data_IF_959377249507
#
_entry.id   IF_959377249507
#
_cell.length_a   1.000
_cell.length_b   1.000
_cell.length_c   1.000
_cell.angle_alpha   90.00
_cell.angle_beta   90.00
_cell.angle_gamma   90.00
#
_symmetry.space_group_name_H-M   'P 1'
#
loop_
_entity.id
_entity.type
_entity.pdbx_description
1 polymer ?
#
# COMPACT_ATOMS: atom_id res chain seq x y z
N UNK A 1 15.37 -20.71 7.41
CA UNK A 1 16.48 -19.37 7.39
C UNK A 1 16.72 -18.06 6.40
N UNK A 2 15.68 -18.25 5.25
CA UNK A 2 15.93 -17.21 4.29
C UNK A 2 14.62 -16.03 4.75
N UNK A 3 14.42 -15.16 6.06
CA UNK A 3 13.52 -14.42 5.85
C UNK A 3 13.45 -13.76 7.08
N UNK A 4 14.70 -13.98 8.19
CA UNK A 4 14.72 -13.07 9.48
C UNK A 4 15.48 -11.71 10.00
N UNK A 5 16.17 -11.33 9.00
CA UNK A 5 16.98 -10.24 8.87
C UNK A 5 16.30 -9.07 8.06
N UNK A 6 15.52 -9.34 7.17
CA UNK A 6 14.89 -8.08 6.03
C UNK A 6 14.29 -6.82 6.76
N UNK A 7 13.66 -6.97 7.60
CA UNK A 7 12.99 -5.97 8.22
C UNK A 7 12.78 -5.85 9.96
N UNK A 8 13.13 -4.86 10.88
CA UNK A 8 12.69 -5.09 11.80
C UNK A 8 11.67 -5.17 12.64
N UNK A 9 11.04 -5.65 13.44
CA UNK A 9 9.66 -6.43 13.69
C UNK A 9 8.99 -5.26 13.87
N UNK A 10 9.32 -3.98 14.16
CA UNK A 10 8.27 -2.61 14.18
C UNK A 10 7.49 -2.63 12.27
N UNK A 11 9.14 -2.57 11.39
CA UNK A 11 8.32 -2.60 10.02
C UNK A 11 7.04 -3.45 9.94
N UNK A 12 7.51 -4.72 10.14
CA UNK A 12 5.98 -5.80 10.15
C UNK A 12 4.91 -5.12 10.58
N UNK A 13 4.94 -4.68 11.67
CA UNK A 13 3.80 -4.12 12.25
C UNK A 13 3.35 -2.91 11.83
N UNK A 14 4.20 -2.07 11.31
CA UNK A 14 3.37 -1.46 10.48
C UNK A 14 2.67 -1.60 9.13
N UNK A 15 3.40 -2.18 8.43
CA UNK A 15 3.27 -2.80 6.99
C UNK A 15 1.77 -3.88 7.21
N UNK A 16 1.55 -4.38 8.28
CA UNK A 16 0.44 -4.84 8.72
C UNK A 16 -0.66 -4.51 8.52
N UNK A 17 -0.36 -3.09 9.32
CA UNK A 17 -1.32 -2.14 9.29
C UNK A 17 -2.25 -2.08 7.95
N UNK A 18 -0.98 -1.60 7.15
CA UNK A 18 -1.84 -1.07 5.67
C UNK A 18 -2.15 -2.22 4.57
N UNK A 19 -1.70 -3.46 4.64
CA UNK A 19 -2.17 -4.60 4.33
C UNK A 19 -3.02 -5.39 5.18
N UNK A 20 -3.50 -5.09 5.99
CA UNK A 20 -4.79 -5.41 6.85
C UNK A 20 -6.10 -4.84 6.48
N UNK A 21 -5.64 -3.48 6.56
CA UNK A 21 -6.68 -2.57 5.82
C UNK A 21 -7.11 -2.44 4.44
N UNK A 22 -6.03 -3.13 3.67
CA UNK A 22 -6.59 -3.78 2.27
C UNK A 22 -7.06 -5.02 2.02
N UNK A 23 -6.67 -6.13 3.06
CA UNK A 23 -7.43 -7.38 3.27
C UNK A 23 -9.01 -7.30 3.77
N UNK A 24 -9.38 -6.03 4.91
CA UNK A 24 -10.76 -5.98 4.81
C UNK A 24 -11.33 -5.63 3.66
N UNK A 25 -10.49 -4.76 2.51
CA UNK A 25 -11.64 -4.02 1.28
C UNK A 25 -11.56 -5.19 0.74
N UNK A 26 -10.38 -6.06 -0.07
CA UNK A 26 -10.37 -6.97 -1.41
C UNK A 26 -11.35 -8.40 -0.88
N UNK A 27 -10.94 -8.65 0.41
CA UNK A 27 -11.91 -9.92 0.88
C UNK A 27 -12.90 -10.12 1.43
N UNK A 28 -13.62 -8.70 2.60
CA UNK A 28 -14.42 -8.44 2.72
C UNK A 28 -15.43 -7.48 1.97
N UNK A 29 -15.00 -6.42 1.65
CA UNK A 29 -15.73 -4.98 0.95
C UNK A 29 -15.95 -5.67 -0.82
N UNK A 30 -15.82 -6.75 -1.25
CA UNK A 30 -14.85 -6.77 -2.43
C UNK A 30 -16.04 -6.29 -3.68
N UNK A 31 -17.17 -5.57 -3.38
CA UNK A 31 -18.61 -5.16 -4.29
C UNK A 31 -17.84 -3.62 -4.64
N UNK A 32 -17.04 -3.31 -3.26
CA UNK A 32 -16.64 -1.51 -2.81
C UNK A 32 -15.43 -0.98 -4.03
N UNK A 33 -15.89 -0.06 -4.94
CA UNK A 33 -15.46 0.43 -5.91
C UNK A 33 -13.94 0.76 -5.72
N UNK A 34 -13.38 0.55 -4.47
CA UNK A 34 -12.09 0.99 -3.76
C UNK A 34 -11.49 -0.40 -3.89
N UNK A 35 -11.81 -1.37 -3.43
CA UNK A 35 -10.92 -2.58 -3.48
C UNK A 35 -11.32 -3.28 -4.47
N UNK A 36 -11.03 -2.69 -6.03
CA UNK A 36 -11.21 -3.50 -6.70
C UNK A 36 -9.38 -2.79 -7.82
N UNK A 37 -9.18 -3.93 -8.84
CA UNK A 37 -7.44 -3.90 -8.89
C UNK A 37 -6.71 -2.64 -9.22
N UNK A 38 -7.35 -2.08 -9.82
CA UNK A 38 -6.75 -0.59 -10.58
C UNK A 38 -6.41 0.30 -8.94
N UNK A 39 -7.21 0.52 -8.09
CA UNK A 39 -7.13 0.92 -6.76
C UNK A 39 -6.25 0.64 -5.93
N UNK A 40 -6.17 -0.91 -5.25
CA UNK A 40 -5.17 -2.20 -5.13
C UNK A 40 -4.17 -2.20 -5.41
N UNK A 41 -3.47 -1.86 -6.60
CA UNK A 41 -2.18 -1.65 -7.00
C UNK A 41 -2.04 -0.34 -7.08
N UNK A 42 -2.95 0.55 -8.17
CA UNK A 42 -2.24 1.70 -7.96
C UNK A 42 -2.24 2.29 -7.09
N UNK A 43 -3.30 2.31 -6.08
CA UNK A 43 -3.04 3.24 -4.87
C UNK A 43 -1.49 3.19 -3.87
N UNK A 44 -2.07 1.76 -3.84
CA UNK A 44 -0.40 1.51 -3.13
C UNK A 44 1.09 2.18 -3.81
N UNK A 45 1.43 1.81 -4.57
CA UNK A 45 2.29 2.22 -5.81
C UNK A 45 2.42 3.77 -5.78
N UNK A 46 1.43 4.39 -6.40
CA UNK A 46 1.48 5.73 -6.16
C UNK A 46 1.93 6.55 -4.62
N UNK A 47 1.16 5.72 -3.63
CA UNK A 47 1.38 5.86 -2.30
C UNK A 47 2.93 5.91 -2.10
N UNK A 48 3.65 4.42 -1.96
CA UNK A 48 5.00 4.50 -2.20
C UNK A 48 5.79 5.59 -2.39
N UNK A 49 5.80 5.99 -3.89
CA UNK A 49 6.44 6.52 -4.92
C UNK A 49 6.05 8.32 -3.86
N UNK A 50 5.16 8.25 -3.25
CA UNK A 50 5.39 9.92 -2.88
C UNK A 50 5.90 9.77 -1.69
N UNK A 51 5.57 8.75 -0.85
CA UNK A 51 5.92 8.29 0.57
C UNK A 51 7.66 8.42 0.45
N UNK A 52 8.13 7.65 -0.43
CA UNK A 52 9.40 7.66 -0.39
C UNK A 52 10.10 9.36 -0.80
N UNK A 53 9.76 9.64 -2.26
CA UNK A 53 10.11 11.26 -2.25
C UNK A 53 9.86 12.41 -0.83
N UNK A 54 8.64 12.27 -0.49
CA UNK A 54 8.72 13.04 0.50
C UNK A 54 9.43 12.77 2.10
N UNK A 55 9.91 11.82 1.89
CA UNK A 55 11.10 11.51 2.63
C UNK A 55 12.26 11.75 2.50
N UNK A 56 12.27 12.09 1.27
CA UNK A 56 14.04 11.99 0.77
C UNK A 56 13.66 13.79 0.66
N UNK A 57 12.90 14.69 0.98
CA UNK A 57 12.85 16.18 0.62
C UNK A 57 12.49 16.83 2.07
N UNK A 58 11.70 15.85 2.91
CA UNK A 58 11.61 17.11 4.14
C UNK A 58 12.25 15.82 5.63
N UNK A 59 12.65 14.83 5.29
CA UNK A 59 13.05 13.55 6.33
C UNK A 59 13.74 13.66 7.72
N UNK A 60 14.46 15.49 7.57
CA UNK A 60 14.85 16.13 8.43
C UNK A 60 13.48 16.48 9.30
N UNK A 61 11.96 16.47 9.12
CA UNK A 61 11.09 17.03 9.91
C UNK A 61 9.74 16.29 10.13
N UNK A 62 10.13 15.11 10.37
CA UNK A 62 9.26 13.43 10.31
C UNK A 62 7.53 14.54 10.52
N UNK A 63 6.96 15.19 11.45
CA UNK A 63 5.43 15.46 11.70
C UNK A 63 5.03 16.20 10.06
N UNK A 64 6.11 16.67 9.60
CA UNK A 64 5.88 17.64 8.50
C UNK A 64 5.73 16.89 7.33
N UNK A 65 6.86 16.06 6.87
CA UNK A 65 6.94 14.76 6.12
C UNK A 65 5.74 13.76 6.37
N UNK A 66 5.45 13.17 7.37
CA UNK A 66 3.89 12.64 7.12
C UNK A 66 3.04 13.46 6.75
N UNK A 67 2.82 14.47 7.53
CA UNK A 67 1.56 15.11 7.10
C UNK A 67 1.26 15.44 5.63
N UNK A 68 2.51 15.57 5.12
CA UNK A 68 2.67 15.60 3.82
C UNK A 68 2.45 14.75 2.65
N UNK A 69 3.14 14.01 3.02
CA UNK A 69 2.78 12.37 2.33
C UNK A 69 1.58 11.53 1.81
N UNK A 70 0.84 11.98 3.36
CA UNK A 70 -0.28 11.43 3.15
C UNK A 70 -1.11 12.13 2.30
N UNK A 71 -1.37 13.58 2.95
CA UNK A 71 -2.10 14.37 2.33
C UNK A 71 -1.77 14.56 0.53
N UNK A 72 -0.60 14.66 0.02
CA UNK A 72 -0.04 14.31 -1.40
C UNK A 72 -0.37 12.74 -1.97
N UNK A 73 -0.51 12.11 -0.94
CA UNK A 73 -0.62 10.34 -2.03
C UNK A 73 -1.85 10.62 -2.18
N UNK A 74 -3.29 10.99 -0.79
CA UNK A 74 -4.55 11.24 -1.34
C UNK A 74 -4.99 11.98 -2.42
N UNK A 75 -4.37 13.03 -2.27
CA UNK A 75 -4.40 13.97 -3.72
C UNK A 75 -4.10 13.43 -4.92
N UNK A 76 -2.67 13.01 -5.27
CA UNK A 76 -2.66 11.85 -6.27
C UNK A 76 -3.29 10.74 -6.88
N UNK A 77 -3.74 10.12 -5.56
CA UNK A 77 -4.89 8.83 -5.94
C UNK A 77 -5.74 9.45 -6.13
N UNK A 78 -6.82 10.22 -5.97
CA UNK A 78 -8.16 11.03 -6.64
C UNK A 78 -7.96 11.42 -8.08
N UNK A 79 -6.88 12.18 -8.16
CA UNK A 79 -6.66 12.62 -9.58
C UNK A 79 -6.46 11.75 -10.74
N UNK A 80 -5.53 10.21 -9.84
CA UNK A 80 -5.39 9.50 -11.28
C UNK A 80 -6.46 8.19 -10.71
N UNK A 81 -7.63 8.59 -10.51
CA UNK A 81 -8.46 7.41 -9.64
C UNK A 81 -8.26 6.17 -9.86
N UNK A 82 -7.43 6.24 -8.67
CA UNK A 82 -6.46 4.85 -7.83
C UNK A 82 -6.83 4.93 -6.58
N UNK A 83 -8.46 5.96 -5.90
CA UNK A 83 -7.91 6.30 -4.68
C UNK A 83 -8.23 4.70 -3.55
N UNK A 84 -6.96 4.13 -2.97
CA UNK A 84 -7.23 2.86 -2.36
C UNK A 84 -6.55 3.50 -1.00
N UNK A 85 -7.75 3.61 0.09
CA UNK A 85 -7.67 4.29 1.65
C UNK A 85 -6.29 3.74 2.25
N UNK A 86 -6.05 2.21 1.94
CA UNK A 86 -4.75 1.45 2.55
C UNK A 86 -2.97 2.07 1.96
N UNK A 87 -3.53 2.82 1.11
CA UNK A 87 -2.28 3.37 0.01
C UNK A 87 -2.04 4.66 1.33
N UNK A 88 -2.73 5.53 1.86
CA UNK A 88 -2.21 6.37 2.92
C UNK A 88 -1.23 5.75 3.78
N UNK A 89 -1.86 4.93 4.15
CA UNK A 89 -0.95 3.84 5.45
C UNK A 89 0.75 3.49 4.69
N UNK A 90 0.19 3.17 3.50
CA UNK A 90 1.90 3.05 2.76
C UNK A 90 2.63 4.48 2.07
N UNK A 91 1.80 5.49 2.04
CA UNK A 91 2.78 6.53 2.13
C UNK A 91 3.48 7.10 3.14
N UNK A 92 2.59 7.23 4.40
CA UNK A 92 3.06 7.50 5.61
C UNK A 92 4.21 6.60 6.10
N UNK A 93 4.26 5.14 6.47
CA UNK A 93 5.30 4.38 6.77
C UNK A 93 6.15 4.70 6.03
N UNK A 94 6.59 5.08 4.55
CA UNK A 94 7.28 5.31 3.58
C UNK A 94 8.56 6.52 4.45
N UNK A 95 7.73 7.05 5.45
CA UNK A 95 8.30 8.56 6.32
C UNK A 95 8.87 7.72 7.53
N UNK A 96 8.23 7.44 8.20
CA UNK A 96 7.95 7.03 9.74
C UNK A 96 8.61 5.48 9.97
N UNK A 97 9.13 4.63 8.75
CA UNK A 97 9.41 3.56 8.72
C UNK A 97 10.87 3.33 9.34
N UNK A 98 12.02 2.68 9.98
CA UNK A 98 12.85 2.27 10.47
C UNK A 98 14.07 2.55 9.35
N UNK A 99 15.61 3.17 9.95
CA UNK A 99 16.45 3.25 8.55
C UNK A 99 16.36 1.85 7.60
N UNK A 100 16.33 0.68 7.85
CA UNK A 100 15.66 -0.43 6.56
C UNK A 100 14.96 0.13 5.45
N UNK A 101 13.65 0.73 5.95
CA UNK A 101 12.72 1.13 5.27
C UNK A 101 13.56 2.51 4.39
N UNK A 102 14.21 3.30 4.80
CA UNK A 102 14.94 4.53 4.70
C UNK A 102 15.53 4.06 3.27
N UNK A 103 16.57 3.15 4.20
CA UNK A 103 17.56 2.68 2.75
C UNK A 103 16.89 1.73 1.84
N UNK A 104 15.94 1.46 1.83
CA UNK A 104 15.11 0.72 0.42
C UNK A 104 15.08 2.30 -0.34
N UNK A 105 14.83 3.42 -0.43
CA UNK A 105 14.33 4.35 -0.88
C UNK A 105 13.94 4.11 -2.14
N UNK A 106 13.57 4.15 -3.49
CA UNK A 106 12.75 3.98 -4.45
C UNK A 106 12.19 2.67 -4.83
N UNK A 107 13.21 1.22 -3.70
CA UNK A 107 12.73 -0.23 -3.76
C UNK A 107 11.78 -0.49 -3.30
N UNK A 108 11.58 0.45 -2.55
CA UNK A 108 10.30 0.51 -1.40
C UNK A 108 8.88 0.02 -2.27
N UNK A 109 8.87 0.76 -3.18
CA UNK A 109 7.68 0.80 -4.41
C UNK A 109 7.88 -0.88 -4.69
N UNK A 110 8.68 -1.11 -4.94
CA UNK A 110 8.79 -2.74 -5.62
C UNK A 110 8.68 -3.76 -4.63
N UNK A 111 9.55 -3.31 -3.82
CA UNK A 111 9.63 -4.88 -2.55
C UNK A 111 9.88 -3.78 -0.67
N UNK A 112 8.61 -3.61 0.17
CA UNK A 112 7.69 -4.90 0.24
C UNK A 112 6.77 -4.86 -0.70
N UNK A 113 6.02 -3.58 -1.31
CA UNK A 113 4.89 -2.63 -1.38
C UNK A 113 3.99 -3.49 -2.53
N UNK A 114 4.59 -3.17 -3.76
CA UNK A 114 4.74 -4.17 -5.19
C UNK A 114 4.06 -5.32 -5.04
N UNK A 115 5.15 -6.07 -4.47
CA UNK A 115 4.81 -7.69 -4.47
C UNK A 115 3.72 -8.09 -3.48
N UNK A 116 3.69 -7.00 -2.39
CA UNK A 116 2.43 -7.28 -1.56
C UNK A 116 1.49 -7.66 -2.05
N UNK A 117 0.90 -6.19 -2.45
CA UNK A 117 0.12 -5.90 -3.61
C UNK A 117 -0.30 -7.16 -4.39
N UNK A 118 0.14 -7.37 -5.49
CA UNK A 118 0.70 -8.31 -6.33
C UNK A 118 0.38 -9.93 -5.31
N UNK A 119 0.47 -10.23 -5.02
CA UNK A 119 0.20 -11.35 -3.56
C UNK A 119 -1.40 -11.39 -3.65
N UNK A 120 -1.24 -10.13 -2.80
CA UNK A 120 -2.89 -9.83 -2.12
C UNK A 120 -3.75 -10.30 -3.85
N UNK A 121 -3.96 -9.21 -4.51
CA UNK A 121 -4.44 -9.54 -5.49
C UNK A 121 -4.59 -11.44 -6.35
N UNK A 122 -3.81 -11.39 -6.29
CA UNK A 122 -3.56 -13.04 -7.25
C UNK A 122 -4.79 -13.66 -6.16
N UNK A 123 -4.42 -13.45 -4.25
CA UNK A 123 -5.20 -14.50 -3.88
C UNK A 123 -6.74 -13.79 -3.95
N UNK A 124 -6.86 -12.51 -3.74
CA UNK A 124 -8.45 -11.91 -4.46
C UNK A 124 -9.20 -12.43 -5.36
N UNK A 125 -8.15 -12.55 -6.17
CA UNK A 125 -8.81 -12.99 -7.70
C UNK A 125 -9.12 -15.10 -7.11
N UNK A 126 -8.28 -15.86 -6.79
CA UNK A 126 -8.94 -16.98 -6.69
C UNK A 126 -9.88 -17.19 -5.28
N UNK A 127 -10.03 -16.44 -4.22
CA UNK A 127 -10.64 -16.40 -2.88
C UNK A 127 -12.27 -16.08 -3.48
N UNK A 128 -12.26 -15.29 -3.88
CA UNK A 128 -13.41 -14.26 -4.48
C UNK A 128 -14.21 -15.04 -5.41
N UNK A 129 -13.51 -15.35 -6.56
CA UNK A 129 -14.13 -16.27 -7.50
C UNK A 129 -14.19 -17.65 -7.00
N UNK A 130 -14.33 -18.26 -6.20
CA UNK A 130 -14.32 -20.10 -5.67
C UNK A 130 -16.27 -20.03 -5.22
N UNK A 131 -16.58 -18.58 -4.95
CA UNK A 131 -17.55 -18.87 -4.31
C UNK A 131 -18.65 -18.33 -5.65
N UNK A 132 -19.58 -19.04 -5.67
CA UNK A 132 -20.30 -18.84 -6.73
C UNK A 132 -21.31 -17.52 -7.04
N UNK A 133 -21.94 -16.75 -5.94
CA UNK A 133 -22.57 -15.54 -5.42
C UNK A 133 -21.64 -14.66 -5.38
N UNK A 134 -20.18 -14.40 -5.69
CA UNK A 134 -19.33 -13.80 -5.69
C UNK A 134 -18.49 -13.47 -7.34
N UNK A 135 -18.00 -12.33 -7.13
CA UNK A 135 -17.60 -12.00 -8.75
C UNK A 135 -16.44 -11.01 -8.31
N UNK A 136 -15.13 -11.36 -8.43
CA UNK A 136 -13.99 -10.58 -8.53
C UNK A 136 -12.85 -10.60 -9.97
N UNK A 137 -12.76 -9.07 -10.15
CA UNK A 137 -12.86 -7.67 -10.45
C UNK A 137 -14.59 -7.21 -10.48
N UNK A 138 -15.20 -6.74 -10.54
CA UNK A 138 -16.67 -6.33 -10.69
C UNK A 138 -15.79 -5.24 -11.97
N UNK A 139 -14.57 -4.31 -12.03
CA UNK A 139 -14.31 -3.74 -13.12
C UNK A 139 -12.48 -3.69 -12.73
N UNK A 140 -11.78 -3.35 -13.76
CA UNK A 140 -10.38 -3.70 -13.86
C UNK A 140 -9.85 -2.07 -13.98
N UNK A 141 -10.92 -1.36 -14.92
CA UNK A 141 -10.43 0.01 -14.72
C UNK A 141 -11.43 1.38 -14.56
#
# INVERSE_FOLDING_TARGET
>A
FLNYNLFEYTDFVFIVGSFGASAVLIYGAVKSPLAQPRNLIGGHIISAIIGVATYKLFGNHLWFASAFSVATAIAVMHGTKTLHPPGGATALIAVIGSQKIHDLGFYYVLRPIGIGAFIMLIIALLVNNLCKSRRYPEFWF
#
